data_IF_460054012357
#
_entry.id   IF_460054012357
#
_cell.length_a   1.000
_cell.length_b   1.000
_cell.length_c   1.000
_cell.angle_alpha   90.00
_cell.angle_beta   90.00
_cell.angle_gamma   90.00
#
_symmetry.space_group_name_H-M   'P 1'
#
loop_
_entity.id
_entity.type
_entity.pdbx_description
1 polymer ?
#
# COMPACT_ATOMS: atom_id res chain seq x y z
N UNK A 1 -31.03 -26.52 -32.46
CA UNK A 1 -29.79 -26.42 -33.11
C UNK A 1 -29.34 -27.36 -33.37
N UNK A 2 -28.92 -28.60 -34.24
CA UNK A 2 -27.59 -29.69 -34.46
C UNK A 2 -26.55 -29.04 -35.54
N UNK A 3 -25.55 -28.27 -34.64
CA UNK A 3 -24.51 -28.27 -35.56
C UNK A 3 -23.88 -29.17 -36.41
N UNK A 4 -23.40 -29.14 -37.34
CA UNK A 4 -23.18 -30.66 -38.53
C UNK A 4 -21.76 -30.30 -38.49
N UNK A 5 -20.66 -30.72 -37.93
CA UNK A 5 -18.93 -30.90 -38.11
C UNK A 5 -18.81 -31.67 -38.67
N UNK A 6 -18.99 -32.24 -39.62
CA UNK A 6 -19.00 -33.30 -40.53
C UNK A 6 -17.91 -32.15 -41.93
N UNK A 7 -17.85 -31.01 -41.94
CA UNK A 7 -16.97 -30.22 -43.15
C UNK A 7 -16.44 -28.84 -42.59
N UNK A 8 -16.03 -29.22 -41.12
CA UNK A 8 -15.18 -27.98 -40.75
C UNK A 8 -13.47 -28.13 -40.96
N UNK A 9 -12.92 -27.45 -42.27
CA UNK A 9 -11.80 -27.29 -42.11
C UNK A 9 -11.34 -26.75 -41.77
N UNK A 10 -9.41 -26.86 -41.57
CA UNK A 10 -8.69 -26.24 -40.74
C UNK A 10 -8.39 -25.13 -40.54
N UNK A 11 -8.90 -24.07 -41.36
CA UNK A 11 -9.38 -22.45 -41.38
C UNK A 11 -10.03 -22.26 -40.00
N UNK A 12 -11.31 -22.74 -40.66
CA UNK A 12 -12.95 -22.36 -39.67
C UNK A 12 -12.42 -22.90 -38.39
N UNK A 13 -11.66 -23.92 -38.00
CA UNK A 13 -10.89 -24.47 -36.75
C UNK A 13 -9.83 -23.60 -36.12
N UNK A 14 -9.47 -22.75 -37.11
CA UNK A 14 -8.34 -21.47 -36.71
C UNK A 14 -8.89 -20.45 -36.11
N UNK A 15 -10.21 -19.83 -37.04
CA UNK A 15 -10.62 -18.94 -36.61
C UNK A 15 -11.53 -19.06 -35.19
N UNK A 16 -12.07 -20.30 -35.47
CA UNK A 16 -13.05 -20.25 -34.21
C UNK A 16 -11.84 -20.35 -32.91
N UNK A 17 -10.92 -21.38 -32.98
CA UNK A 17 -9.89 -20.96 -31.56
C UNK A 17 -9.48 -19.51 -31.49
N UNK A 18 -9.44 -18.76 -32.38
CA UNK A 18 -8.84 -17.09 -32.20
C UNK A 18 -10.26 -16.53 -31.54
N UNK A 19 -11.29 -16.94 -32.18
CA UNK A 19 -12.17 -15.92 -31.32
C UNK A 19 -12.40 -16.46 -30.01
N UNK A 20 -12.49 -17.92 -29.22
CA UNK A 20 -12.70 -18.01 -28.21
C UNK A 20 -11.28 -17.72 -27.05
N UNK A 21 -10.20 -17.37 -28.20
CA UNK A 21 -8.58 -16.57 -27.18
C UNK A 21 -9.22 -15.38 -26.83
N UNK A 22 -9.33 -14.93 -27.55
CA UNK A 22 -10.12 -13.13 -28.05
C UNK A 22 -11.23 -13.07 -26.98
N UNK A 23 -12.07 -14.02 -27.01
CA UNK A 23 -13.42 -13.33 -25.98
C UNK A 23 -12.94 -13.95 -24.45
N UNK A 24 -12.14 -15.03 -24.33
CA UNK A 24 -11.51 -15.47 -22.71
C UNK A 24 -10.82 -14.45 -22.70
N UNK A 25 -10.07 -14.06 -23.05
CA UNK A 25 -9.13 -12.65 -23.03
C UNK A 25 -9.92 -11.68 -22.09
N UNK A 26 -10.82 -11.31 -23.19
CA UNK A 26 -11.58 -9.97 -22.65
C UNK A 26 -12.88 -10.45 -21.30
N UNK A 27 -13.42 -11.54 -21.40
CA UNK A 27 -13.69 -11.73 -19.92
C UNK A 27 -13.02 -11.91 -18.83
N UNK A 28 -11.27 -12.36 -18.99
CA UNK A 28 -10.89 -12.08 -17.74
C UNK A 28 -10.56 -10.82 -17.38
N UNK A 29 -10.26 -9.85 -18.89
CA UNK A 29 -9.78 -8.59 -18.08
C UNK A 29 -10.53 -8.01 -17.63
N UNK A 30 -12.15 -8.13 -18.05
CA UNK A 30 -12.93 -7.34 -17.35
C UNK A 30 -13.69 -7.71 -15.96
N UNK A 31 -12.85 -9.37 -15.65
CA UNK A 31 -13.46 -10.04 -14.49
C UNK A 31 -12.32 -9.28 -13.14
N UNK A 32 -11.14 -9.23 -13.85
CA UNK A 32 -10.04 -9.18 -12.96
C UNK A 32 -9.73 -7.90 -12.01
N UNK A 33 -9.76 -6.83 -13.64
CA UNK A 33 -9.53 -5.59 -13.12
C UNK A 33 -10.33 -4.68 -12.16
N UNK A 34 -11.76 -5.12 -11.91
CA UNK A 34 -12.19 -3.90 -10.70
C UNK A 34 -12.10 -4.72 -9.53
N UNK A 35 -11.51 -5.90 -9.23
CA UNK A 35 -11.45 -6.32 -7.74
C UNK A 35 -9.77 -6.14 -7.89
N UNK A 36 -8.69 -5.74 -8.39
CA UNK A 36 -7.33 -5.01 -8.30
C UNK A 36 -7.24 -3.88 -8.18
N UNK A 37 -8.28 -3.14 -8.67
CA UNK A 37 -8.89 -1.56 -8.25
C UNK A 37 -9.93 -1.76 -6.95
N UNK A 38 -10.61 -2.44 -6.75
CA UNK A 38 -11.11 -2.24 -5.29
C UNK A 38 -9.93 -2.79 -3.92
N UNK A 39 -8.38 -3.37 -4.06
CA UNK A 39 -7.55 -3.84 -3.25
C UNK A 39 -6.85 -2.46 -3.26
N UNK A 40 -6.27 -2.16 -4.24
CA UNK A 40 -5.49 -0.87 -4.51
C UNK A 40 -6.21 0.66 -3.81
N UNK A 41 -7.45 0.72 -3.98
CA UNK A 41 -8.24 1.31 -3.07
C UNK A 41 -8.26 1.52 -1.66
N UNK A 42 -8.63 0.33 -1.14
CA UNK A 42 -8.47 -0.28 0.40
C UNK A 42 -7.05 0.09 0.97
N UNK A 43 -6.32 -0.21 0.01
CA UNK A 43 -4.79 0.02 0.74
C UNK A 43 -4.54 1.46 0.60
N UNK A 44 -5.17 2.36 -0.46
CA UNK A 44 -4.71 3.93 -0.30
C UNK A 44 -5.72 4.39 0.72
N UNK A 45 -6.68 3.74 1.58
CA UNK A 45 -7.68 4.22 2.28
C UNK A 45 -6.75 3.74 3.66
N UNK A 46 -6.36 2.45 3.94
CA UNK A 46 -5.31 2.39 4.95
C UNK A 46 -4.04 3.23 4.91
N UNK A 47 -3.54 3.40 3.79
CA UNK A 47 -2.36 5.01 3.92
C UNK A 47 -2.88 5.97 4.50
N UNK A 48 -3.68 6.66 4.12
CA UNK A 48 -4.29 7.81 4.45
C UNK A 48 -4.93 7.86 6.26
N UNK A 49 -5.44 6.45 6.85
CA UNK A 49 -5.66 6.37 7.91
C UNK A 49 -4.68 6.46 9.21
N UNK A 50 -3.76 5.91 8.44
CA UNK A 50 -2.05 5.61 9.04
C UNK A 50 -1.36 7.52 8.96
N UNK A 51 -1.94 7.94 8.02
CA UNK A 51 -1.34 9.45 7.70
C UNK A 51 -1.73 10.32 8.68
N UNK A 52 -3.29 9.98 8.45
CA UNK A 52 -4.30 10.75 9.74
C UNK A 52 -4.05 10.93 10.87
N UNK A 53 -3.99 9.75 11.34
CA UNK A 53 -3.11 9.12 12.72
C UNK A 53 -1.91 9.88 13.11
N UNK A 54 -0.92 9.58 12.26
CA UNK A 54 0.25 10.44 13.10
C UNK A 54 0.02 11.34 12.72
N UNK A 55 -0.53 12.30 11.77
CA UNK A 55 -0.86 13.58 11.57
C UNK A 55 -1.34 14.05 12.78
N UNK A 56 -2.51 13.14 13.40
CA UNK A 56 -3.15 14.15 14.36
C UNK A 56 -2.77 13.86 15.59
N UNK A 57 -1.62 12.79 16.12
CA UNK A 57 -0.65 13.11 17.30
C UNK A 57 0.46 13.85 17.34
N UNK A 58 0.89 14.55 16.00
CA UNK A 58 1.84 15.24 15.74
C UNK A 58 1.02 16.91 16.15
N UNK A 59 -0.21 17.34 15.59
CA UNK A 59 -1.19 18.12 16.01
C UNK A 59 -1.36 18.41 17.35
N UNK A 60 -1.84 17.29 17.99
CA UNK A 60 -1.70 17.27 19.29
C UNK A 60 -0.85 17.57 19.96
N UNK A 61 0.71 17.11 19.94
CA UNK A 61 2.22 17.04 20.93
C UNK A 61 2.27 18.48 20.14
N UNK A 62 1.83 19.74 19.28
CA UNK A 62 2.59 20.38 18.88
C UNK A 62 2.40 21.72 19.47
N UNK A 63 1.77 21.90 20.90
CA UNK A 63 1.39 22.67 21.98
C UNK A 63 3.03 22.72 22.96
N UNK A 64 4.26 22.04 22.84
CA UNK A 64 5.30 21.92 23.50
C UNK A 64 4.82 21.76 25.12
N UNK A 65 3.71 20.74 25.37
CA UNK A 65 3.64 20.34 26.50
C UNK A 65 4.34 19.18 27.29
N UNK A 66 5.54 19.91 27.93
CA UNK A 66 6.21 19.01 28.55
C UNK A 66 5.67 17.61 28.99
N UNK A 67 4.76 17.99 29.79
CA UNK A 67 4.08 16.40 30.68
C UNK A 67 2.74 15.91 29.43
N UNK A 68 2.83 16.09 28.60
CA UNK A 68 2.03 15.49 27.40
C UNK A 68 3.13 14.27 26.81
N UNK A 69 1.67 13.11 26.75
CA UNK A 69 2.52 12.14 26.43
C UNK A 69 1.68 11.50 25.12
N UNK A 70 2.15 11.14 23.87
CA UNK A 70 1.86 10.59 23.11
C UNK A 70 0.57 9.52 22.73
N UNK A 71 -0.39 8.84 22.84
CA UNK A 71 -1.19 7.95 22.50
C UNK A 71 -0.62 6.15 22.52
N UNK A 72 0.72 6.20 22.19
CA UNK A 72 1.50 5.41 22.28
C UNK A 72 2.44 5.11 23.35
N UNK A 73 2.47 6.28 24.07
CA UNK A 73 3.36 6.34 25.47
C UNK A 73 4.42 6.83 25.10
N UNK A 74 5.13 7.86 24.23
CA UNK A 74 6.04 8.04 24.09
C UNK A 74 5.84 9.98 24.65
N UNK A 75 6.74 10.73 25.28
CA UNK A 75 6.67 11.75 25.47
C UNK A 75 6.89 13.00 23.89
N UNK A 76 5.64 14.00 24.26
CA UNK A 76 5.22 14.74 23.05
C UNK A 76 6.65 15.79 22.75
N UNK A 77 7.31 16.17 23.92
CA UNK A 77 8.66 16.49 23.52
C UNK A 77 9.95 15.75 23.44
N UNK A 78 9.50 14.26 22.95
CA UNK A 78 10.73 13.41 22.86
C UNK A 78 11.00 12.77 21.66
N UNK A 79 11.86 12.09 21.82
CA UNK A 79 11.71 10.71 20.23
C UNK A 79 10.59 10.42 20.25
N UNK A 80 9.99 9.99 19.00
CA UNK A 80 8.93 9.34 18.99
C UNK A 80 9.55 7.87 18.20
N UNK A 81 9.18 6.16 19.34
CA UNK A 81 9.63 5.55 18.57
C UNK A 81 8.46 4.83 17.17
N UNK A 82 9.51 4.90 16.00
CA UNK A 82 8.55 3.95 15.03
C UNK A 82 8.15 2.41 15.35
N UNK A 83 8.81 2.07 16.19
CA UNK A 83 8.18 0.25 16.70
C UNK A 83 7.15 0.47 17.48
N UNK A 84 6.97 1.76 18.17
CA UNK A 84 6.01 1.66 19.48
C UNK A 84 4.79 2.30 18.64
N UNK A 85 5.06 3.40 17.35
CA UNK A 85 3.74 3.72 16.59
C UNK A 85 3.39 2.71 15.80
N UNK A 86 4.32 1.75 14.93
CA UNK A 86 3.91 1.10 14.15
C UNK A 86 2.90 -0.28 14.75
N UNK A 87 3.41 -0.45 16.27
CA UNK A 87 2.63 -1.33 17.28
C UNK A 87 1.18 -1.05 17.81
N UNK A 88 1.64 0.38 17.64
CA UNK A 88 -0.10 0.72 18.12
C UNK A 88 -0.87 0.88 17.38
N UNK A 89 -0.59 1.14 16.29
CA UNK A 89 -1.17 1.38 14.30
C UNK A 89 -1.95 -0.56 14.69
N UNK A 90 -1.24 -1.06 14.66
CA UNK A 90 -1.65 -2.81 14.41
C UNK A 90 -2.56 -3.07 15.46
N UNK A 91 -2.44 -2.84 16.45
CA UNK A 91 -3.73 -3.05 17.40
C UNK A 91 -4.73 -2.81 18.16
N UNK A 92 -4.62 -1.53 16.84
CA UNK A 92 -5.77 -0.55 17.55
C UNK A 92 -6.65 0.09 16.20
N UNK A 93 -5.81 0.43 14.90
CA UNK A 93 -6.24 0.65 13.71
C UNK A 93 -6.74 -0.49 13.22
N UNK A 94 -7.99 -0.91 12.51
CA UNK A 94 -8.39 -1.53 11.62
C UNK A 94 -7.83 -1.60 10.37
N UNK A 95 -6.36 -2.32 9.88
CA UNK A 95 -5.81 -1.78 9.11
C UNK A 95 -5.91 -3.36 8.07
N UNK A 96 -6.37 -3.72 7.24
CA UNK A 96 -6.23 -5.01 6.25
C UNK A 96 -5.46 -4.79 5.09
N UNK A 97 -4.65 -5.91 4.81
CA UNK A 97 -3.76 -5.52 3.99
C UNK A 97 -4.54 -7.11 2.80
N UNK A 98 -5.26 -6.78 1.97
CA UNK A 98 -6.30 -7.24 0.76
C UNK A 98 -4.76 -8.14 -0.23
N UNK A 99 -3.61 -8.00 -0.09
CA UNK A 99 -2.78 -8.84 -0.67
C UNK A 99 -1.89 -9.80 0.10
N UNK A 100 -2.03 -9.71 1.53
CA UNK A 100 -1.50 -10.86 2.48
C UNK A 100 -2.47 -10.25 4.09
N UNK A 101 -2.12 -12.00 4.42
CA UNK A 101 -3.12 -11.74 5.89
C UNK A 101 -2.32 -11.35 6.85
N UNK A 102 -0.54 -11.68 6.95
CA UNK A 102 0.10 -10.95 7.67
C UNK A 102 0.95 -10.23 8.26
N UNK A 103 0.78 -9.26 7.52
CA UNK A 103 1.46 -7.53 7.23
C UNK A 103 0.32 -6.61 6.91
N UNK A 104 0.75 -5.86 7.96
CA UNK A 104 -0.29 -5.11 7.75
C UNK A 104 0.55 -3.48 7.74
N UNK A 105 1.34 -3.15 8.89
CA UNK A 105 1.83 -2.06 8.39
C UNK A 105 3.44 -2.21 9.33
N UNK A 106 4.38 -1.89 8.91
CA UNK A 106 6.14 -2.28 9.46
C UNK A 106 7.09 -0.62 9.40
N UNK A 107 7.82 -1.21 10.54
CA UNK A 107 8.44 -0.25 10.07
C UNK A 107 9.55 -0.54 8.73
N UNK A 108 10.37 0.54 8.32
CA UNK A 108 11.36 0.26 7.69
C UNK A 108 12.36 1.64 7.61
N UNK A 109 14.06 1.26 7.43
CA UNK A 109 14.11 2.25 7.71
C UNK A 109 14.53 3.43 6.16
N UNK A 110 13.61 2.64 5.44
CA UNK A 110 13.73 3.18 3.88
C UNK A 110 12.49 3.01 3.63
N UNK A 111 11.07 3.49 3.89
CA UNK A 111 9.71 3.36 3.13
C UNK A 111 9.86 4.19 1.93
N UNK A 112 10.98 4.90 1.13
CA UNK A 112 10.65 5.27 0.05
C UNK A 112 11.62 4.11 -1.07
N UNK A 113 12.07 3.59 -0.42
CA UNK A 113 12.58 2.27 -1.44
C UNK A 113 11.53 1.37 -1.88
N UNK A 114 11.00 0.96 -0.24
CA UNK A 114 9.56 0.22 -0.38
C UNK A 114 8.71 0.39 -0.91
N UNK A 115 8.15 1.75 -0.65
CA UNK A 115 6.99 2.13 -1.83
C UNK A 115 7.58 2.39 -3.49
N UNK A 116 8.23 2.75 -3.96
CA UNK A 116 8.97 3.02 -5.31
C UNK A 116 9.47 1.68 -5.65
N UNK A 117 10.11 0.63 -5.19
CA UNK A 117 10.24 -1.00 -5.50
C UNK A 117 11.30 -0.93 -6.21
N UNK A 118 13.07 -0.49 -5.93
CA UNK A 118 14.20 -0.37 -6.67
C UNK A 118 14.34 -1.75 -7.22
N UNK A 119 15.00 -1.86 -8.66
CA UNK A 119 15.14 -2.81 -9.04
C UNK A 119 15.91 -4.13 -8.19
N UNK A 120 15.54 -5.21 -7.83
CA UNK A 120 16.42 -6.24 -6.88
C UNK A 120 15.16 -6.18 -5.33
N UNK A 121 14.66 -5.59 -4.84
CA UNK A 121 14.22 -5.53 -3.55
C UNK A 121 13.00 -6.45 -4.18
N UNK A 122 12.11 -7.19 -3.05
CA UNK A 122 10.64 -7.14 -2.98
C UNK A 122 9.91 -6.19 -2.50
N UNK A 123 9.29 -6.09 -3.24
CA UNK A 123 8.35 -5.29 -2.44
C UNK A 123 6.94 -5.62 -2.48
N UNK A 124 6.50 -5.38 -1.10
CA UNK A 124 5.21 -5.89 -0.43
C UNK A 124 4.14 -5.08 -0.53
N UNK A 125 3.58 -5.73 -1.47
CA UNK A 125 2.25 -4.97 -1.70
C UNK A 125 1.12 -4.86 -0.92
N UNK A 126 0.72 -3.19 -0.49
CA UNK A 126 -0.14 -3.74 0.65
C UNK A 126 0.28 -3.24 1.84
N UNK A 127 1.28 -3.42 1.68
CA UNK A 127 2.27 -2.84 3.63
C UNK A 127 2.46 -1.79 3.00
N UNK A 128 2.00 -1.41 4.39
CA UNK A 128 2.37 0.43 4.92
C UNK A 128 3.33 0.48 5.79
N UNK A 129 4.79 1.01 4.74
CA UNK A 129 5.71 1.11 6.04
C UNK A 129 5.59 2.62 6.36
N UNK A 130 6.31 2.48 7.91
CA UNK A 130 6.46 3.96 8.52
C UNK A 130 7.88 4.28 9.15
N UNK A 131 8.68 4.85 8.84
CA UNK A 131 9.20 5.73 9.71
C UNK A 131 9.49 6.80 10.25
N UNK A 132 10.39 7.13 10.59
CA UNK A 132 10.90 8.50 11.32
C UNK A 132 12.32 8.90 11.19
N UNK A 133 12.45 9.97 10.19
CA UNK A 133 14.26 9.88 10.09
C UNK A 133 14.59 10.58 11.08
N UNK A 134 14.89 10.38 11.91
CA UNK A 134 15.88 11.09 13.23
C UNK A 134 17.21 11.34 12.05
N UNK A 135 17.50 10.99 11.21
CA UNK A 135 18.63 11.53 10.80
C UNK A 135 19.42 12.67 10.12
N UNK A 136 18.03 13.80 10.46
CA UNK A 136 18.90 15.21 10.14
C UNK A 136 19.05 15.78 11.61
N UNK A 137 19.81 16.64 11.80
CA UNK A 137 20.30 17.37 12.63
C UNK A 137 19.47 18.45 13.44
N UNK A 138 18.11 18.59 13.00
CA UNK A 138 17.44 19.37 13.07
C UNK A 138 16.21 18.86 14.33
N UNK A 139 15.36 19.57 15.06
CA UNK A 139 14.57 19.19 15.97
C UNK A 139 13.01 18.64 15.08
N UNK A 140 12.75 18.84 13.83
CA UNK A 140 11.93 18.55 13.62
C UNK A 140 11.83 16.64 12.85
N UNK A 141 11.64 15.70 13.10
CA UNK A 141 11.54 14.70 13.06
C UNK A 141 10.53 14.53 11.64
N UNK A 142 11.60 14.01 10.78
CA UNK A 142 9.84 13.59 9.42
C UNK A 142 9.73 12.51 9.62
N UNK A 143 8.21 12.16 9.84
CA UNK A 143 7.85 10.62 9.42
C UNK A 143 7.25 10.70 8.07
N UNK A 144 7.91 9.50 7.70
CA UNK A 144 7.38 9.26 6.34
C UNK A 144 6.91 7.80 6.31
N UNK A 145 5.61 7.82 6.05
CA UNK A 145 4.54 6.73 5.17
C UNK A 145 4.42 6.51 3.63
N UNK A 146 5.09 5.54 3.31
CA UNK A 146 5.21 4.95 2.30
C UNK A 146 4.29 3.64 2.13
N UNK A 147 3.76 3.21 1.00
CA UNK A 147 2.94 2.03 0.56
C UNK A 147 3.12 1.89 -1.12
N UNK A 148 2.79 0.71 -1.64
CA UNK A 148 2.46 -0.13 -2.91
C UNK A 148 1.55 -0.51 -3.32
N UNK A 149 0.57 -0.23 -3.57
CA UNK A 149 -0.52 -0.74 -3.77
C UNK A 149 -1.09 -1.77 -5.30
N UNK A 150 -0.30 -1.00 -6.06
CA UNK A 150 -0.12 -1.78 -7.27
C UNK A 150 1.16 -2.05 -8.19
N UNK A 151 1.35 -2.67 -8.81
CA UNK A 151 2.51 -3.38 -9.44
C UNK A 151 2.73 -2.63 -10.70
N UNK A 152 3.66 -2.30 -11.40
CA UNK A 152 4.96 -1.92 -10.45
C UNK A 152 4.79 -1.45 -9.91
N UNK A 153 5.40 -1.05 -8.38
CA UNK A 153 5.38 -0.27 -7.61
C UNK A 153 6.17 1.26 -8.27
N UNK A 154 7.44 1.16 -8.88
CA UNK A 154 8.12 2.35 -9.39
C UNK A 154 7.45 3.20 -10.86
N UNK A 155 5.99 2.86 -11.32
CA UNK A 155 5.40 3.31 -11.94
C UNK A 155 3.95 4.50 -10.76
N UNK A 156 4.53 5.40 -12.09
CA UNK A 156 3.65 6.45 -11.21
C UNK A 156 2.19 6.66 -11.14
N UNK A 157 1.38 6.78 -9.89
CA UNK A 157 0.74 6.21 -9.44
C UNK A 157 -0.08 4.76 -8.99
N UNK A 158 1.25 3.97 -8.72
CA UNK A 158 0.97 2.46 -8.61
C UNK A 158 1.93 2.79 -7.08
N UNK A 159 2.26 3.70 -6.53
CA UNK A 159 2.69 3.88 -5.12
C UNK A 159 2.05 5.15 -4.36
N UNK A 160 2.38 5.27 -3.25
CA UNK A 160 2.00 6.45 -2.28
C UNK A 160 3.03 6.99 -1.40
N UNK A 161 3.63 8.22 -1.24
CA UNK A 161 4.47 8.64 -0.49
C UNK A 161 4.24 9.62 0.25
N UNK A 162 3.87 9.81 1.62
CA UNK A 162 3.99 11.21 2.19
C UNK A 162 4.45 11.19 3.56
N UNK A 163 5.06 12.38 3.46
CA UNK A 163 6.33 13.27 4.34
C UNK A 163 5.39 13.89 5.42
N UNK A 164 5.33 13.70 6.58
CA UNK A 164 4.78 14.67 7.54
C UNK A 164 6.12 15.25 8.75
N UNK A 165 5.94 16.31 8.73
CA UNK A 165 6.97 17.27 9.82
C UNK A 165 6.29 17.27 11.17
N UNK A 166 7.10 17.39 12.26
CA UNK A 166 7.07 18.00 13.91
C UNK A 166 7.18 18.90 14.07
#
# INVERSE_FOLDING_TARGET
MRINFKNFGLLEALVLLSLVYVVGMLIWTVSTRPAIEAKANLVKENHKKVVDFINGEINNCGNNDEDKMTVWGDPCNGEWSSSKVVNYINKNLNIENPFSEDTKVKTDPDPRIKAEGKAGQSVEMGVIFVMSSNFLPDPGSEWVVGTCFKSPCVAAGNNELTSLYR
#
